data_IF_406146469220
#
_entry.id   IF_406146469220
#
_cell.length_a   1.000
_cell.length_b   1.000
_cell.length_c   1.000
_cell.angle_alpha   90.00
_cell.angle_beta   90.00
_cell.angle_gamma   90.00
#
_symmetry.space_group_name_H-M   'P 1'
#
loop_
_entity.id
_entity.type
_entity.pdbx_description
1 polymer ?
#
# COMPACT_ATOMS: atom_id res chain seq x y z
N UNK A 1 2.91 -25.57 11.14
CA UNK A 1 3.97 -24.76 10.94
C UNK A 1 3.18 -23.84 9.92
N UNK A 2 2.98 -22.61 10.54
CA UNK A 2 2.32 -21.53 9.95
C UNK A 2 3.56 -20.61 9.85
N UNK A 3 3.32 -20.13 8.58
CA UNK A 3 4.27 -19.03 7.70
C UNK A 3 4.33 -17.68 7.98
N UNK A 4 5.29 -17.04 8.86
CA UNK A 4 4.98 -15.69 8.92
C UNK A 4 4.77 -15.07 7.44
N UNK A 5 3.78 -14.36 7.21
CA UNK A 5 3.12 -13.55 6.56
C UNK A 5 4.02 -11.86 5.93
N UNK A 6 5.17 -11.82 5.16
CA UNK A 6 5.38 -10.53 5.42
C UNK A 6 5.00 -10.18 4.32
N UNK A 7 4.05 -8.77 3.83
CA UNK A 7 3.97 -8.23 2.60
C UNK A 7 4.27 -7.13 2.89
N UNK A 8 4.92 -6.01 2.01
CA UNK A 8 5.65 -5.34 1.47
C UNK A 8 5.08 -4.59 0.43
N UNK A 9 4.54 -3.99 0.63
CA UNK A 9 4.14 -3.14 -0.75
C UNK A 9 4.76 -1.76 -0.53
N UNK A 10 6.14 -2.10 -1.63
CA UNK A 10 7.03 -0.68 -2.14
C UNK A 10 5.95 0.73 -3.21
N UNK A 11 5.65 1.75 -2.85
CA UNK A 11 5.53 2.38 -3.94
C UNK A 11 6.20 3.02 -4.94
N UNK A 12 7.85 2.42 -4.50
CA UNK A 12 8.51 2.51 -5.35
C UNK A 12 8.71 1.22 -6.94
N UNK A 13 7.08 1.50 -8.00
CA UNK A 13 7.04 0.70 -9.13
C UNK A 13 8.92 1.21 -9.94
N UNK A 14 9.59 -0.04 -10.20
CA UNK A 14 10.72 0.19 -10.91
C UNK A 14 10.08 0.57 -12.28
N UNK A 15 9.26 -0.13 -12.63
CA UNK A 15 8.39 0.80 -14.00
C UNK A 15 8.35 1.91 -13.90
N UNK A 16 7.93 3.01 -12.96
CA UNK A 16 7.71 4.29 -12.73
C UNK A 16 8.80 5.26 -13.01
N UNK A 17 9.50 4.24 -12.17
CA UNK A 17 11.42 4.92 -12.14
C UNK A 17 11.91 4.89 -13.56
N UNK A 18 11.61 4.09 -14.22
CA UNK A 18 12.28 3.60 -15.92
C UNK A 18 11.30 4.54 -16.61
N UNK A 19 10.43 5.02 -16.36
CA UNK A 19 9.72 5.88 -17.17
C UNK A 19 10.14 7.25 -17.24
N UNK A 20 10.13 7.50 -15.45
CA UNK A 20 11.02 8.71 -15.46
C UNK A 20 12.28 8.77 -15.92
N UNK A 21 13.58 7.94 -15.43
CA UNK A 21 14.79 8.00 -16.23
C UNK A 21 14.89 8.18 -17.85
N UNK A 22 13.76 7.43 -18.50
CA UNK A 22 13.18 7.84 -20.23
C UNK A 22 13.39 9.18 -20.17
N UNK A 23 12.05 9.45 -19.68
CA UNK A 23 11.53 11.18 -19.46
C UNK A 23 12.57 12.35 -19.61
N UNK A 24 13.60 11.91 -18.43
CA UNK A 24 14.94 12.65 -18.58
C UNK A 24 15.66 13.01 -19.72
N UNK A 25 15.91 11.40 -19.79
CA UNK A 25 17.11 11.17 -20.61
C UNK A 25 16.42 12.15 -22.16
N UNK A 26 15.16 11.79 -22.55
CA UNK A 26 14.92 12.09 -23.63
C UNK A 26 14.69 14.33 -23.43
N UNK A 27 14.85 14.82 -22.00
CA UNK A 27 14.75 15.83 -21.96
C UNK A 27 16.32 16.47 -22.31
N UNK A 28 17.16 15.67 -21.60
CA UNK A 28 18.46 16.14 -22.04
C UNK A 28 19.43 15.74 -23.03
N UNK A 29 18.90 15.25 -24.26
CA UNK A 29 19.34 14.76 -25.45
C UNK A 29 18.55 16.01 -26.01
N UNK A 30 17.10 16.28 -25.75
CA UNK A 30 16.64 17.61 -26.72
C UNK A 30 17.46 18.74 -26.16
N UNK A 31 18.06 18.65 -25.14
CA UNK A 31 19.03 20.06 -24.86
C UNK A 31 20.29 19.75 -25.83
N UNK A 32 21.15 18.47 -25.49
CA UNK A 32 22.15 18.55 -26.31
C UNK A 32 21.95 18.54 -27.27
N UNK A 33 21.16 17.83 -28.57
CA UNK A 33 20.99 17.69 -29.76
C UNK A 33 20.71 18.20 -30.11
N UNK A 34 19.46 19.42 -29.94
CA UNK A 34 18.91 20.48 -30.22
C UNK A 34 19.13 21.94 -29.85
N UNK A 35 20.12 22.08 -28.93
CA UNK A 35 20.10 23.47 -28.17
C UNK A 35 18.78 24.22 -28.09
N UNK A 36 18.11 23.16 -27.21
CA UNK A 36 16.67 23.49 -26.93
C UNK A 36 16.78 24.25 -25.69
N UNK A 37 15.97 25.37 -25.60
CA UNK A 37 15.86 26.40 -24.81
C UNK A 37 15.55 25.66 -23.12
N UNK A 38 16.64 26.14 -21.95
CA UNK A 38 16.19 25.73 -21.05
C UNK A 38 15.12 25.87 -20.00
N UNK A 39 14.15 26.93 -20.50
CA UNK A 39 12.98 27.01 -19.71
C UNK A 39 12.30 26.22 -20.58
N UNK A 40 11.70 25.62 -21.77
CA UNK A 40 11.56 24.46 -22.22
C UNK A 40 11.35 22.79 -21.62
N UNK A 41 12.74 23.02 -21.05
CA UNK A 41 12.75 22.15 -20.05
C UNK A 41 12.12 22.04 -18.68
N UNK A 42 12.05 22.79 -17.79
CA UNK A 42 11.48 23.17 -17.09
C UNK A 42 10.02 23.00 -17.02
N UNK A 43 9.61 23.75 -18.02
CA UNK A 43 8.10 23.72 -18.31
C UNK A 43 7.92 21.93 -18.67
N UNK A 44 8.61 21.12 -18.96
CA UNK A 44 7.78 19.65 -19.54
C UNK A 44 8.56 18.84 -18.32
N UNK A 45 9.81 19.13 -17.38
CA UNK A 45 9.97 18.39 -16.34
C UNK A 45 9.06 18.95 -14.87
N UNK A 46 7.89 20.10 -15.19
CA UNK A 46 7.14 20.14 -14.01
C UNK A 46 6.61 19.23 -13.47
N UNK A 47 5.56 18.21 -14.57
CA UNK A 47 4.73 17.35 -14.16
C UNK A 47 5.14 16.45 -13.52
N UNK A 48 6.24 16.07 -13.38
CA UNK A 48 7.56 15.01 -13.00
C UNK A 48 7.57 15.05 -11.54
N UNK A 49 7.59 16.49 -10.98
CA UNK A 49 7.90 16.96 -9.97
C UNK A 49 6.97 15.81 -8.78
N UNK A 50 5.68 15.75 -8.97
CA UNK A 50 4.88 14.48 -8.18
C UNK A 50 5.22 13.82 -8.00
N UNK A 51 5.99 12.63 -8.86
CA UNK A 51 6.03 11.64 -9.03
C UNK A 51 7.55 11.32 -8.13
N UNK A 52 8.25 12.50 -8.60
CA UNK A 52 9.84 12.77 -7.89
C UNK A 52 9.84 12.33 -6.34
N UNK A 53 8.86 13.49 -6.02
CA UNK A 53 8.83 13.36 -4.27
C UNK A 53 7.99 12.66 -3.71
N UNK A 54 7.17 11.80 -5.00
CA UNK A 54 6.87 10.05 -3.93
C UNK A 54 8.03 9.46 -4.34
N UNK A 55 8.96 9.38 -5.15
CA UNK A 55 9.87 8.07 -4.93
C UNK A 55 10.62 8.67 -3.97
N UNK A 56 11.26 10.23 -3.07
CA UNK A 56 12.09 10.76 -2.52
C UNK A 56 11.44 10.40 -0.59
N UNK A 57 9.79 10.06 -1.34
CA UNK A 57 9.40 10.04 0.09
C UNK A 57 9.57 8.66 0.50
N UNK A 58 10.08 7.99 -0.16
CA UNK A 58 10.04 6.69 0.36
C UNK A 58 9.02 5.61 1.16
N UNK A 59 8.04 6.17 0.25
CA UNK A 59 5.96 5.97 1.28
C UNK A 59 6.65 4.24 1.31
N UNK A 60 6.96 3.83 2.28
CA UNK A 60 6.68 1.72 3.12
C UNK A 60 5.45 1.54 2.78
N UNK A 61 4.85 0.79 2.50
CA UNK A 61 3.20 0.00 3.39
C UNK A 61 3.51 -1.51 3.28
N UNK A 62 2.76 -1.87 4.63
CA UNK A 62 3.24 -3.09 4.53
C UNK A 62 2.30 -3.63 5.86
N UNK A 63 1.79 -5.16 5.92
CA UNK A 63 1.56 -5.92 7.18
C UNK A 63 2.47 -6.91 7.35
N UNK A 64 2.71 -7.03 8.39
CA UNK A 64 3.45 -7.58 9.23
C UNK A 64 2.68 -8.61 10.15
N UNK A 65 2.48 -10.20 9.80
CA UNK A 65 1.51 -11.39 10.46
C UNK A 65 2.34 -12.16 10.84
N UNK A 66 2.59 -12.12 12.30
CA UNK A 66 3.73 -13.09 13.02
C UNK A 66 2.54 -13.76 13.66
N UNK A 67 3.16 -14.86 14.01
CA UNK A 67 2.67 -16.02 14.88
C UNK A 67 1.75 -15.42 15.89
N UNK A 68 2.05 -14.63 16.53
CA UNK A 68 1.34 -14.11 17.73
C UNK A 68 0.56 -12.26 17.67
N UNK A 69 1.15 -11.87 16.62
CA UNK A 69 0.72 -10.35 16.83
C UNK A 69 0.35 -10.34 15.33
N UNK A 70 -0.54 -8.99 14.96
CA UNK A 70 -0.46 -8.68 13.52
C UNK A 70 0.40 -7.08 13.91
N UNK A 71 0.97 -6.62 12.74
CA UNK A 71 1.22 -5.15 12.60
C UNK A 71 1.23 -4.32 11.45
N UNK A 72 1.15 -3.52 10.99
CA UNK A 72 1.00 -2.16 9.50
C UNK A 72 1.92 -1.38 10.36
N UNK A 73 2.18 -0.88 8.66
CA UNK A 73 3.39 0.91 8.55
C UNK A 73 2.76 0.82 7.36
N UNK A 74 2.51 2.10 7.71
CA UNK A 74 1.60 3.13 5.62
C UNK A 74 2.23 4.71 6.15
N UNK A 75 3.49 4.93 6.02
CA UNK A 75 4.46 5.83 5.89
C UNK A 75 4.42 6.53 7.11
N UNK A 76 3.44 7.58 7.78
CA UNK A 76 3.52 8.24 9.36
C UNK A 76 2.70 7.55 9.73
N UNK A 77 1.50 6.37 9.69
CA UNK A 77 1.10 5.37 10.37
C UNK A 77 1.52 3.90 10.64
N UNK A 78 1.50 3.74 11.98
CA UNK A 78 1.84 2.20 12.39
C UNK A 78 1.07 2.08 13.09
N UNK A 79 1.12 0.79 13.66
CA UNK A 79 0.51 -0.06 14.82
C UNK A 79 0.40 -1.12 14.84
N UNK A 80 -0.11 -1.91 15.61
CA UNK A 80 0.37 -3.22 15.52
C UNK A 80 -0.70 -3.70 17.28
N UNK A 81 -1.37 -5.02 17.29
CA UNK A 81 -2.36 -5.47 17.80
C UNK A 81 -2.22 -7.17 18.16
N UNK A 82 -2.22 -8.12 19.27
CA UNK A 82 -1.86 -9.24 19.37
C UNK A 82 -3.43 -10.11 18.50
N UNK A 83 -2.90 -11.23 17.90
CA UNK A 83 -3.72 -12.46 17.51
C UNK A 83 -4.93 -12.53 18.61
N UNK A 84 -4.48 -12.65 19.49
CA UNK A 84 -5.35 -12.97 20.49
C UNK A 84 -6.34 -11.81 21.18
N UNK A 85 -6.01 -11.03 20.96
CA UNK A 85 -7.15 -9.69 20.99
C UNK A 85 -8.12 -9.18 20.09
N UNK A 86 -8.16 -10.06 18.60
CA UNK A 86 -8.58 -9.78 18.07
C UNK A 86 -10.01 -10.84 18.00
N UNK A 87 -10.71 -9.94 18.46
CA UNK A 87 -11.84 -10.70 17.84
C UNK A 87 -12.87 -11.19 16.88
N UNK A 88 -12.66 -10.36 15.51
CA UNK A 88 -13.15 -10.73 14.51
C UNK A 88 -12.54 -9.70 13.77
N UNK A 89 -12.41 -10.12 12.14
CA UNK A 89 -11.90 -9.47 11.07
C UNK A 89 -13.08 -8.93 10.19
N UNK A 90 -13.53 -7.32 9.53
CA UNK A 90 -14.23 -7.23 9.46
C UNK A 90 -13.03 -7.01 7.37
N UNK A 91 -13.87 -7.37 6.30
CA UNK A 91 -13.01 -7.28 5.18
C UNK A 91 -14.92 -6.60 3.81
N UNK A 92 -14.54 -5.11 3.86
CA UNK A 92 -15.27 -4.59 3.33
C UNK A 92 -15.30 -3.70 1.81
N UNK A 93 -15.81 -4.90 0.95
CA UNK A 93 -15.32 -4.23 -0.67
C UNK A 93 -16.59 -3.28 -1.12
N UNK A 94 -15.71 -2.43 -1.13
CA UNK A 94 -16.39 -1.09 -2.01
C UNK A 94 -17.02 -0.92 -2.82
N UNK A 95 -17.39 -0.15 -3.81
CA UNK A 95 -18.06 -0.11 -5.53
C UNK A 95 -17.03 0.14 -6.34
N UNK A 96 -15.76 1.22 -5.58
CA UNK A 96 -14.80 1.23 -6.29
C UNK A 96 -13.77 -0.05 -6.74
N UNK A 97 -14.14 -0.90 -6.33
CA UNK A 97 -13.60 -2.68 -5.94
C UNK A 97 -12.01 -2.54 -4.26
N UNK A 98 -12.38 -1.21 -4.02
CA UNK A 98 -10.93 -1.10 -2.80
C UNK A 98 -11.73 -1.46 -1.56
N UNK A 99 -11.00 -3.08 -0.85
CA UNK A 99 -11.10 -3.71 -0.12
C UNK A 99 -11.08 -2.57 1.22
N UNK A 100 -11.19 -2.56 2.14
CA UNK A 100 -11.09 -2.28 3.90
C UNK A 100 -10.91 -3.44 4.86
N UNK A 101 -10.16 -3.57 5.78
CA UNK A 101 -10.38 -4.33 6.79
C UNK A 101 -10.11 -3.30 8.14
N UNK A 102 -11.29 -4.19 8.86
CA UNK A 102 -11.44 -3.57 10.17
C UNK A 102 -11.54 -4.38 11.05
N UNK A 103 -10.16 -4.45 12.31
CA UNK A 103 -10.29 -5.49 13.39
C UNK A 103 -10.61 -4.97 14.35
N UNK A 104 -11.60 -5.93 14.99
CA UNK A 104 -12.71 -5.67 16.02
C UNK A 104 -12.05 -6.31 17.25
N UNK A 105 -11.36 -5.79 18.03
CA UNK A 105 -10.69 -6.21 19.16
C UNK A 105 -11.66 -6.40 20.46
N UNK A 106 -11.69 -7.85 20.95
CA UNK A 106 -11.81 -7.79 22.25
C UNK A 106 -12.70 -6.77 23.33
N UNK A 107 -11.50 -6.08 23.39
CA UNK A 107 -11.47 -4.72 24.20
C UNK A 107 -12.64 -4.18 23.67
N UNK A 108 -13.53 -4.17 22.54
CA UNK A 108 -14.27 -3.54 21.87
C UNK A 108 -13.97 -1.98 21.17
N UNK A 109 -12.93 -2.46 21.05
CA UNK A 109 -11.74 -1.28 20.23
C UNK A 109 -12.03 -1.44 18.45
N UNK A 110 -11.82 -0.48 17.88
CA UNK A 110 -11.62 -0.85 16.17
C UNK A 110 -10.81 -0.24 15.54
N UNK A 111 -10.00 -1.04 15.32
CA UNK A 111 -8.60 -0.78 14.54
C UNK A 111 -8.77 -0.99 12.84
N UNK A 112 -8.64 0.70 12.37
CA UNK A 112 -9.04 0.20 10.99
C UNK A 112 -7.30 0.53 9.77
N UNK A 113 -7.20 -0.88 9.34
CA UNK A 113 -5.80 -0.77 8.48
C UNK A 113 -6.00 0.10 7.06
N UNK A 114 -4.68 0.68 7.08
CA UNK A 114 -4.70 0.97 5.97
C UNK A 114 -4.63 0.72 4.34
N UNK A 115 -5.14 1.18 3.37
CA UNK A 115 -5.51 0.36 2.34
C UNK A 115 -4.64 -0.35 1.41
N UNK A 116 -3.23 0.81 1.82
CA UNK A 116 -2.18 0.37 1.31
C UNK A 116 -1.07 -0.85 1.92
N UNK A 117 -2.24 -1.01 2.78
CA UNK A 117 -0.51 -2.35 3.83
C UNK A 117 -1.49 -3.90 3.83
N UNK A 118 -2.78 -4.01 3.04
CA UNK A 118 -3.18 -4.63 2.38
C UNK A 118 -2.72 -5.83 1.43
N UNK A 119 -2.78 -7.17 1.86
CA UNK A 119 -2.36 -7.77 0.70
C UNK A 119 -3.34 -8.56 -0.28
N UNK A 120 -3.20 -9.27 -1.38
CA UNK A 120 -4.75 -9.34 -2.04
C UNK A 120 -5.14 -10.15 -1.37
N UNK A 121 -6.89 -9.84 -1.01
CA UNK A 121 -7.95 -9.94 0.01
C UNK A 121 -7.97 -11.61 -0.02
N UNK A 122 -8.27 -12.67 -0.97
CA UNK A 122 -8.42 -14.18 -1.24
C UNK A 122 -7.04 -14.64 -0.02
N UNK A 123 -5.80 -14.23 -0.19
CA UNK A 123 -4.76 -14.72 0.37
C UNK A 123 -4.71 -13.78 2.11
N UNK A 124 -5.49 -12.63 1.76
CA UNK A 124 -5.38 -12.69 3.37
C UNK A 124 -6.34 -13.25 4.44
N UNK A 125 -7.21 -13.48 3.35
CA UNK A 125 -8.17 -14.34 4.37
C UNK A 125 -8.02 -15.90 4.67
N UNK A 126 -7.32 -16.09 3.21
CA UNK A 126 -7.08 -17.96 3.88
C UNK A 126 -5.95 -17.83 5.31
N UNK A 127 -4.86 -16.87 5.24
CA UNK A 127 -3.95 -16.79 6.24
C UNK A 127 -4.90 -16.86 7.51
N UNK A 128 -5.88 -15.37 7.27
CA UNK A 128 -6.54 -15.07 8.83
C UNK A 128 -7.31 -16.94 9.55
N UNK A 129 -8.19 -16.99 8.17
CA UNK A 129 -8.90 -18.29 8.88
C UNK A 129 -7.64 -19.52 8.80
N UNK A 130 -6.91 -19.67 8.29
CA UNK A 130 -5.97 -20.88 8.99
C UNK A 130 -5.17 -20.05 10.08
N UNK A 131 -5.28 -19.03 10.75
CA UNK A 131 -4.91 -18.96 11.89
C UNK A 131 -6.31 -18.77 12.95
N UNK A 132 -7.27 -19.35 12.71
CA UNK A 132 -7.98 -19.64 13.45
C UNK A 132 -9.05 -18.30 13.76
N UNK A 133 -9.19 -17.06 13.19
CA UNK A 133 -9.47 -15.54 13.08
C UNK A 133 -10.92 -15.73 12.49
N UNK A 134 -12.00 -15.10 12.91
CA UNK A 134 -13.22 -15.00 12.35
C UNK A 134 -13.24 -13.75 11.77
N UNK A 135 -13.68 -13.87 10.00
CA UNK A 135 -13.68 -13.21 8.95
C UNK A 135 -14.70 -13.08 8.69
N UNK A 136 -14.86 -12.12 8.86
CA UNK A 136 -16.64 -11.35 8.26
C UNK A 136 -16.72 -10.71 6.72
N UNK A 137 -17.06 -10.90 5.61
CA UNK A 137 -16.74 -10.74 4.59
C UNK A 137 -18.86 -9.77 4.51
N UNK A 138 -18.27 -8.70 3.85
CA UNK A 138 -19.03 -7.79 3.23
C UNK A 138 -18.96 -7.72 2.46
N UNK A 139 -19.24 -7.99 1.16
CA UNK A 139 -19.81 -7.68 -0.06
C UNK A 139 -21.10 -6.80 -0.28
N UNK A 140 -21.23 -5.57 -0.79
CA UNK A 140 -21.81 -4.84 -0.78
C UNK A 140 -22.87 -4.71 0.31
N UNK A 141 -22.58 -4.22 1.29
CA UNK A 141 -24.23 -3.24 1.71
C UNK A 141 -24.53 -2.30 0.96
N UNK A 142 -24.87 -2.53 -0.10
CA UNK A 142 -25.79 -1.00 -0.50
C UNK A 142 -26.52 -0.72 0.63
N UNK A 143 -26.89 0.22 1.12
CA UNK A 143 -27.54 1.18 2.22
C UNK A 143 -29.12 0.98 1.74
#
# INVERSE_FOLDING_TARGET
MTEPLRYVRHARSPRNLALLAAIWAGLVAAVVLFDAAWWLIALFALPTLPLLFEILSDRRAGLDLDATRLSWFSGRLDGAVALDEIAQVRLDTRWDFTVRATLYLHSGKQVRLPQECLPPHRRFEEILTARGLVVVRHHFAGR
#
